data_IF_052262810694
#
_entry.id   IF_052262810694
#
_cell.length_a   1.000
_cell.length_b   1.000
_cell.length_c   1.000
_cell.angle_alpha   90.00
_cell.angle_beta   90.00
_cell.angle_gamma   90.00
#
_symmetry.space_group_name_H-M   'P 1'
#
loop_
_entity.id
_entity.type
_entity.pdbx_description
1 polymer ?
#
# COMPACT_ATOMS: atom_id res chain seq x y z
N UNK A 1 6.42 16.14 12.18
CA UNK A 1 4.89 16.63 12.10
C UNK A 1 3.91 15.33 11.79
N UNK A 2 2.98 15.01 12.62
CA UNK A 2 1.91 13.89 11.78
C UNK A 2 1.01 15.01 10.75
N UNK A 3 1.33 14.29 9.94
CA UNK A 3 0.29 14.33 8.42
C UNK A 3 -1.24 14.10 8.07
N UNK A 4 -1.31 12.27 8.98
CA UNK A 4 -2.57 11.86 9.04
C UNK A 4 -2.53 10.98 10.31
N UNK A 5 -3.68 10.84 11.02
CA UNK A 5 -3.66 9.81 12.07
C UNK A 5 -5.15 9.34 11.65
N UNK A 6 -5.02 7.82 11.92
CA UNK A 6 -6.10 6.89 11.05
C UNK A 6 -6.67 5.98 12.58
N UNK A 7 -7.85 5.89 13.19
CA UNK A 7 -8.16 5.16 14.02
C UNK A 7 -8.24 3.53 13.36
N UNK A 8 -7.62 2.64 14.11
CA UNK A 8 -7.81 1.23 13.83
C UNK A 8 -9.26 0.88 13.44
N UNK A 9 -10.59 0.86 14.15
CA UNK A 9 -11.89 1.21 13.74
C UNK A 9 -12.22 1.47 12.75
N UNK A 10 -11.57 2.43 11.48
CA UNK A 10 -11.32 2.99 10.17
C UNK A 10 -11.40 2.16 9.11
N UNK A 11 -9.95 0.92 9.86
CA UNK A 11 -9.28 0.36 8.18
C UNK A 11 -10.04 -1.09 8.13
N UNK A 12 -10.52 -0.90 6.56
CA UNK A 12 -11.16 -1.60 6.09
C UNK A 12 -10.39 -3.24 6.17
N UNK A 13 -9.45 -2.96 5.34
CA UNK A 13 -8.62 -4.05 5.37
C UNK A 13 -7.22 -3.62 3.95
N UNK A 14 -5.87 -4.14 4.40
CA UNK A 14 -4.94 -4.42 3.69
C UNK A 14 -5.11 -4.90 2.68
N UNK A 15 -4.49 -3.95 1.59
CA UNK A 15 -4.37 -4.70 0.12
C UNK A 15 -2.72 -5.11 0.02
N UNK A 16 -1.90 -6.08 -0.73
CA UNK A 16 -1.20 -6.34 -0.91
C UNK A 16 -0.75 -7.21 -2.53
N UNK A 17 0.08 -6.71 -3.14
CA UNK A 17 0.42 -7.53 -4.04
C UNK A 17 1.10 -9.17 -3.95
N UNK A 18 0.93 -9.61 -4.86
CA UNK A 18 1.19 -11.15 -4.61
C UNK A 18 2.85 -10.90 -4.90
N UNK A 19 3.82 -10.25 -5.23
CA UNK A 19 4.84 -9.92 -5.96
C UNK A 19 5.95 -9.69 -4.70
N UNK A 20 7.05 -9.95 -4.36
CA UNK A 20 8.07 -9.28 -3.81
C UNK A 20 8.72 -8.21 -3.80
N UNK A 21 7.44 -7.20 -3.30
CA UNK A 21 7.67 -5.67 -2.60
C UNK A 21 7.55 -5.61 -1.64
N UNK A 22 7.43 -3.87 -1.66
CA UNK A 22 7.79 -3.60 -0.38
C UNK A 22 6.49 -2.34 -0.36
N UNK A 23 5.43 -3.01 -0.69
CA UNK A 23 3.96 -2.07 -0.88
C UNK A 23 2.80 -2.58 0.10
N UNK A 24 2.27 -1.86 0.21
CA UNK A 24 1.21 -1.66 1.59
C UNK A 24 -0.15 -0.98 1.10
N UNK A 25 -1.16 -1.39 0.76
CA UNK A 25 -2.84 -0.64 0.30
C UNK A 25 -3.71 -0.66 2.15
N UNK A 26 -3.66 0.56 2.63
CA UNK A 26 -4.76 0.55 3.66
C UNK A 26 -5.87 1.09 3.22
N UNK A 27 -6.69 0.23 3.18
CA UNK A 27 -8.25 0.64 3.11
C UNK A 27 -9.13 1.25 4.27
N UNK A 28 -9.31 2.24 4.37
CA UNK A 28 -9.97 3.32 4.91
C UNK A 28 -11.35 3.81 4.67
N UNK A 29 -12.40 3.29 5.85
CA UNK A 29 -13.40 3.41 5.61
C UNK A 29 -13.95 5.16 5.07
N UNK A 30 -14.86 5.23 4.24
CA UNK A 30 -15.23 6.55 3.53
C UNK A 30 -13.95 7.84 3.51
N UNK A 31 -12.81 7.32 3.98
CA UNK A 31 -11.57 8.34 3.79
C UNK A 31 -10.68 7.84 2.23
N UNK A 32 -9.78 8.66 2.02
CA UNK A 32 -8.47 8.10 0.92
C UNK A 32 -7.83 7.02 1.60
N UNK A 33 -7.46 6.69 0.53
CA UNK A 33 -6.21 4.76 0.62
C UNK A 33 -4.84 5.17 1.01
N UNK A 34 -4.42 4.67 1.80
CA UNK A 34 -2.63 4.94 2.24
C UNK A 34 -1.79 3.87 1.40
N UNK A 35 -1.50 4.36 0.04
CA UNK A 35 0.04 3.42 -0.72
C UNK A 35 1.00 3.90 0.38
N UNK A 36 1.61 2.80 0.82
CA UNK A 36 2.81 2.92 1.63
C UNK A 36 4.22 1.75 0.93
N UNK A 37 5.22 2.27 0.96
CA UNK A 37 5.95 1.75 0.82
C UNK A 37 7.38 1.54 1.84
N UNK A 38 7.25 0.32 2.33
CA UNK A 38 8.48 -0.32 3.72
C UNK A 38 8.96 -1.77 3.00
N UNK A 39 10.65 -1.50 3.26
CA UNK A 39 11.46 -2.44 3.52
C UNK A 39 10.54 -3.51 4.86
N UNK A 40 10.07 -3.18 5.58
CA UNK A 40 9.59 -4.18 6.65
C UNK A 40 8.06 -4.40 6.48
N UNK A 41 7.60 -4.94 5.62
CA UNK A 41 6.04 -4.90 4.81
C UNK A 41 5.50 -6.01 6.21
N UNK A 42 5.84 -6.97 6.17
CA UNK A 42 5.49 -8.22 6.85
C UNK A 42 5.79 -7.85 8.48
N UNK A 43 6.67 -7.09 9.48
CA UNK A 43 6.60 -6.51 10.49
C UNK A 43 5.52 -5.69 10.79
N UNK A 44 5.06 -4.41 9.61
CA UNK A 44 4.42 -3.86 9.68
C UNK A 44 2.86 -4.34 9.68
N UNK A 45 2.68 -4.91 8.71
CA UNK A 45 1.47 -5.83 8.76
C UNK A 45 1.01 -6.57 9.68
N UNK A 46 2.13 -7.36 10.72
CA UNK A 46 1.80 -7.98 12.11
C UNK A 46 1.66 -7.12 13.17
N UNK A 47 2.16 -6.09 13.18
CA UNK A 47 2.46 -4.79 14.15
C UNK A 47 0.58 -4.33 13.81
N UNK A 48 0.31 -3.93 12.80
CA UNK A 48 -1.21 -3.35 12.39
C UNK A 48 -2.06 -4.59 12.82
N UNK A 49 -2.21 -5.90 12.48
CA UNK A 49 -2.54 -6.70 12.76
C UNK A 49 -3.33 -7.16 14.05
N UNK A 50 -2.05 -7.55 14.92
CA UNK A 50 -1.88 -7.01 16.55
C UNK A 50 -3.19 -6.42 17.42
N UNK A 51 -2.14 -5.03 16.58
CA UNK A 51 -3.26 -3.83 17.39
C UNK A 51 -4.59 -3.11 17.03
N UNK A 52 -5.07 -3.72 15.71
CA UNK A 52 -6.49 -3.95 15.14
C UNK A 52 -6.97 -4.55 16.16
N UNK A 53 -6.74 -6.23 16.14
CA UNK A 53 -7.31 -7.19 16.85
C UNK A 53 -7.46 -6.76 18.89
N UNK A 54 -6.48 -5.67 19.16
CA UNK A 54 -6.59 -5.59 20.59
C UNK A 54 -7.47 -3.82 20.62
N UNK A 55 -7.81 -3.67 19.13
CA UNK A 55 -9.04 -2.61 19.28
C UNK A 55 -9.75 -2.52 18.57
N UNK A 56 -10.49 -3.65 18.03
CA UNK A 56 -12.10 -4.03 17.65
C UNK A 56 -12.23 -5.05 18.14
N UNK A 57 -11.98 -5.40 19.50
CA UNK A 57 -12.60 -6.43 19.93
C UNK A 57 -12.48 -7.85 19.19
N UNK A 58 -11.24 -8.03 18.90
CA UNK A 58 -10.58 -9.69 18.70
C UNK A 58 -11.38 -9.48 16.89
N UNK A 59 -11.79 -8.57 15.75
CA UNK A 59 -11.36 -8.87 14.98
C UNK A 59 -10.58 -8.84 14.16
N UNK A 60 -10.68 -9.60 13.20
CA UNK A 60 -9.81 -9.88 12.04
C UNK A 60 -9.66 -8.91 10.94
N UNK A 61 -8.06 -8.06 11.13
CA UNK A 61 -7.83 -7.37 9.57
C UNK A 61 -8.30 -7.98 8.43
N UNK A 62 -8.60 -7.90 7.63
CA UNK A 62 -8.72 -8.52 5.95
C UNK A 62 -7.18 -8.41 4.94
N UNK A 63 -6.53 -9.33 5.11
CA UNK A 63 -5.94 -9.21 3.82
C UNK A 63 -5.89 -9.21 2.51
N UNK A 64 -6.47 -8.47 1.72
CA UNK A 64 -6.83 -8.72 0.15
C UNK A 64 -5.32 -8.83 -0.78
N UNK A 65 -4.88 -9.49 -0.80
CA UNK A 65 -3.72 -9.87 -2.39
C UNK A 65 -4.61 -9.88 -3.71
N UNK A 66 -4.11 -9.20 -4.72
CA UNK A 66 -4.23 -8.75 -6.05
C UNK A 66 -3.40 -8.01 -6.59
N UNK A 67 -2.81 -8.21 -8.11
CA UNK A 67 -2.18 -7.32 -8.72
C UNK A 67 -2.78 -6.43 -9.58
N UNK A 68 -3.83 -5.87 -9.27
CA UNK A 68 -4.55 -4.23 -9.39
C UNK A 68 -5.52 -3.86 -8.10
N UNK A 69 -5.49 -2.71 -7.82
CA UNK A 69 -6.11 -2.67 -6.84
C UNK A 69 -6.29 -0.74 -6.80
N UNK A 70 -7.83 -0.58 -6.97
CA UNK A 70 -8.38 0.61 -6.85
C UNK A 70 -7.92 1.33 -5.85
N UNK A 71 -7.37 2.88 -5.71
CA UNK A 71 -7.53 3.59 -4.60
C UNK A 71 -7.83 4.60 -4.71
N UNK A 72 -8.49 5.14 -3.70
CA UNK A 72 -8.79 6.85 -3.73
C UNK A 72 -7.73 7.58 -3.07
N UNK A 73 -7.40 8.72 -3.76
CA UNK A 73 -7.05 9.53 -3.57
C UNK A 73 -7.36 10.44 -2.92
N UNK A 74 -6.59 11.39 -1.63
CA UNK A 74 -7.01 12.57 -0.99
C UNK A 74 -7.52 13.57 -1.68
N UNK A 75 -8.83 14.31 -1.98
CA UNK A 75 -8.85 15.34 -2.58
C UNK A 75 -8.12 16.64 -1.79
N UNK A 76 -7.38 17.12 -2.95
CA UNK A 76 -6.59 18.59 -3.20
C UNK A 76 -6.66 19.64 -4.16
N UNK A 77 -6.16 20.92 -3.65
CA UNK A 77 -6.40 21.48 -4.65
C UNK A 77 -5.92 21.29 -5.86
N UNK A 78 -5.10 20.09 -6.27
CA UNK A 78 -4.23 19.66 -6.93
C UNK A 78 -5.02 18.16 -7.81
N UNK A 79 -5.82 18.29 -7.07
CA UNK A 79 -7.20 17.07 -7.48
C UNK A 79 -7.29 16.05 -6.60
N UNK A 80 -7.92 14.75 -6.78
CA UNK A 80 -8.54 13.69 -6.25
C UNK A 80 -8.83 12.35 -7.22
N UNK A 81 -10.10 11.68 -6.44
CA UNK A 81 -10.37 11.10 -7.01
C UNK A 81 -10.21 9.46 -7.35
N UNK A 82 -10.75 7.95 -8.18
CA UNK A 82 -9.95 7.00 -7.84
C UNK A 82 -8.90 6.75 -9.13
N UNK A 83 -7.74 5.90 -8.73
CA UNK A 83 -6.76 5.30 -10.25
C UNK A 83 -6.27 4.20 -9.78
N UNK A 84 -6.28 3.28 -9.96
CA UNK A 84 -5.72 1.73 -10.50
C UNK A 84 -3.96 1.74 -9.88
N UNK A 85 -3.66 0.83 -9.24
CA UNK A 85 -2.49 0.61 -9.16
C UNK A 85 -2.18 -0.85 -9.59
N UNK A 86 -1.41 -1.05 -10.76
CA UNK A 86 -1.37 -2.29 -11.26
C UNK A 86 0.24 -2.86 -10.72
N UNK A 87 0.43 -3.82 -10.18
CA UNK A 87 1.60 -4.80 -9.66
C UNK A 87 1.98 -5.90 -10.85
N UNK A 88 3.50 -5.81 -11.57
CA UNK A 88 3.30 -6.75 -12.22
C UNK A 88 5.10 -6.60 -12.18
N UNK A 89 5.47 -8.46 -12.89
CA UNK A 89 7.01 -8.56 -12.51
C UNK A 89 7.65 -8.06 -13.67
N UNK A 90 8.72 -7.85 -13.37
CA UNK A 90 10.05 -7.04 -14.65
C UNK A 90 11.07 -7.54 -14.10
N UNK A 91 11.05 -8.86 -15.02
CA UNK A 91 11.98 -10.19 -14.88
C UNK A 91 13.46 -9.48 -15.68
N UNK A 92 13.65 -8.10 -16.67
CA UNK A 92 14.91 -7.48 -17.11
C UNK A 92 15.48 -6.42 -16.13
N UNK A 93 14.49 -5.55 -15.06
CA UNK A 93 14.99 -4.57 -13.98
C UNK A 93 15.77 -5.07 -13.06
N UNK A 94 16.22 -4.54 -12.34
CA UNK A 94 17.17 -4.54 -11.40
C UNK A 94 16.25 -4.12 -9.92
N UNK A 95 15.16 -3.10 -10.17
CA UNK A 95 14.57 -2.51 -8.96
C UNK A 95 13.16 -1.90 -9.22
N UNK A 96 12.45 -1.88 -7.95
CA UNK A 96 11.38 -1.32 -8.72
C UNK A 96 11.26 -0.27 -9.08
N UNK A 97 10.08 -0.16 -10.18
CA UNK A 97 9.85 1.04 -11.11
C UNK A 97 8.45 1.40 -11.21
N UNK A 98 8.03 3.15 -11.07
CA UNK A 98 6.91 2.83 -10.93
C UNK A 98 6.95 4.14 -12.25
N UNK A 99 5.76 3.76 -12.83
CA UNK A 99 5.07 4.46 -14.10
C UNK A 99 3.69 4.90 -14.31
N UNK A 100 3.50 6.15 -14.12
CA UNK A 100 2.37 6.74 -14.06
C UNK A 100 1.71 6.20 -15.33
N UNK A 101 0.54 6.39 -15.60
CA UNK A 101 -0.15 6.73 -16.84
C UNK A 101 -1.49 6.68 -17.20
N UNK A 102 -2.06 7.94 -17.24
CA UNK A 102 -3.36 8.15 -17.17
C UNK A 102 -4.10 7.99 -15.51
N UNK A 103 -5.05 7.37 -15.56
CA UNK A 103 -5.50 7.12 -14.34
C UNK A 103 -4.95 5.69 -13.26
N UNK A 104 -3.61 5.65 -14.14
CA UNK A 104 -2.85 3.94 -13.10
C UNK A 104 -1.82 4.85 -13.22
N UNK A 105 -0.98 3.88 -11.78
CA UNK A 105 0.06 3.72 -11.39
C UNK A 105 0.25 2.32 -12.06
N UNK A 106 1.26 1.87 -12.46
CA UNK A 106 2.16 1.07 -12.90
C UNK A 106 2.82 0.64 -11.88
N UNK A 107 3.65 -0.36 -11.24
CA UNK A 107 4.89 -0.99 -10.35
C UNK A 107 5.69 -2.02 -10.92
N UNK A 108 6.34 -2.09 -11.69
CA UNK A 108 6.80 -2.99 -12.21
C UNK A 108 8.16 -3.70 -10.89
N UNK A 109 7.97 -4.73 -10.46
CA UNK A 109 8.40 -5.31 -9.56
C UNK A 109 10.16 -6.35 -10.33
N UNK A 110 11.02 -5.82 -10.42
CA UNK A 110 12.11 -6.43 -10.63
C UNK A 110 12.35 -7.69 -10.14
N UNK A 111 13.04 -8.80 -10.20
CA UNK A 111 13.86 -9.79 -9.77
C UNK A 111 14.10 -9.79 -8.21
N UNK A 112 13.70 -10.05 -7.46
CA UNK A 112 13.84 -9.36 -6.14
C UNK A 112 15.53 -9.40 -5.52
N UNK A 113 15.88 -8.63 -4.77
CA UNK A 113 16.91 -8.02 -4.33
C UNK A 113 18.26 -9.26 -4.43
N UNK A 114 19.08 -9.16 -4.32
CA UNK A 114 20.41 -9.38 -3.30
C UNK A 114 20.73 -7.98 -2.82
N UNK A 115 19.92 -8.07 -1.32
CA UNK A 115 20.66 -6.83 -0.33
C UNK A 115 20.44 -5.38 -0.67
N UNK A 116 19.78 -5.05 0.14
CA UNK A 116 19.43 -3.59 0.39
C UNK A 116 17.96 -2.56 -0.04
N UNK A 117 17.05 -2.32 1.19
CA UNK A 117 15.83 -1.61 0.42
C UNK A 117 16.45 -0.29 1.31
N UNK A 118 16.04 0.74 0.71
CA UNK A 118 15.54 1.78 0.69
C UNK A 118 14.35 2.33 1.51
N UNK A 119 13.97 3.44 2.50
CA UNK A 119 12.89 3.30 2.69
C UNK A 119 12.16 5.16 1.91
N UNK A 120 11.21 4.79 1.30
CA UNK A 120 10.37 5.79 0.83
C UNK A 120 9.44 5.78 0.94
N UNK A 121 8.71 6.84 1.68
CA UNK A 121 7.28 7.88 2.21
C UNK A 121 6.47 8.14 1.21
N UNK A 122 5.98 7.41 -0.01
CA UNK A 122 5.21 8.51 -1.31
C UNK A 122 3.86 8.48 -0.64
N UNK A 123 3.38 9.97 0.20
CA UNK A 123 2.44 10.00 0.02
C UNK A 123 1.91 10.81 -0.98
N UNK A 124 0.55 10.04 -1.69
CA UNK A 124 -0.02 10.61 -2.89
C UNK A 124 -1.39 11.33 -2.24
#
# INVERSE_FOLDING_TARGET
>A
VLKRQINFNDIDSIGLSPYQDNFIILNIHNSYTSLLETPLKTELINAINKRYYDKTDGRILPLNFNTSHQIILKKTRFGGGSRIVKFSKNDNGSSTQLFPKGKILFVYIGPGLSGNASMLVIII
#
